data_IF_094690577714
#
_entry.id   IF_094690577714
#
_cell.length_a   1.000
_cell.length_b   1.000
_cell.length_c   1.000
_cell.angle_alpha   90.00
_cell.angle_beta   90.00
_cell.angle_gamma   90.00
#
_symmetry.space_group_name_H-M   'P 1'
#
loop_
_entity.id
_entity.type
_entity.pdbx_description
1 polymer ?
#
# COMPACT_ATOMS: atom_id res chain seq x y z
N UNK A 1 -6.51 -5.76 3.91
CA UNK A 1 -7.46 -4.70 4.98
C UNK A 1 -7.04 -4.09 6.04
N UNK A 2 -6.28 -4.47 6.90
CA UNK A 2 -5.87 -3.51 8.16
C UNK A 2 -5.48 -2.41 7.73
N UNK A 3 -4.32 -2.45 6.47
CA UNK A 3 -3.65 -0.74 6.30
C UNK A 3 -4.71 0.00 6.07
N UNK A 4 -5.74 -0.53 5.19
CA UNK A 4 -6.46 0.76 4.80
C UNK A 4 -7.65 1.34 5.88
N UNK A 5 -7.91 0.59 6.98
CA UNK A 5 -8.72 0.67 7.97
C UNK A 5 -8.00 1.44 8.85
N UNK A 6 -6.75 1.41 8.74
CA UNK A 6 -5.72 2.72 9.58
C UNK A 6 -5.39 4.24 8.62
N UNK A 7 -6.50 4.13 7.82
CA UNK A 7 -6.05 5.38 7.35
C UNK A 7 -4.89 5.56 5.74
N UNK A 8 -4.32 4.11 5.37
CA UNK A 8 -3.25 3.87 4.56
C UNK A 8 -4.24 3.99 2.95
N UNK A 9 -3.41 4.83 2.02
CA UNK A 9 -3.98 4.56 1.00
C UNK A 9 -3.85 3.76 -0.13
N UNK A 10 -4.15 3.31 -1.47
CA UNK A 10 -3.54 2.95 -2.45
C UNK A 10 -2.66 3.84 -3.53
N UNK A 11 -1.43 3.38 -3.75
CA UNK A 11 -0.92 3.86 -4.58
C UNK A 11 -1.55 4.42 -6.06
N UNK A 12 -1.27 5.28 -6.61
CA UNK A 12 -1.90 5.72 -8.24
C UNK A 12 -1.24 4.51 -9.00
N UNK A 13 0.37 4.55 -9.03
CA UNK A 13 0.74 3.50 -9.09
C UNK A 13 1.39 2.05 -8.41
N UNK A 14 1.09 0.92 -8.89
CA UNK A 14 1.57 -0.11 -8.43
C UNK A 14 2.63 -0.68 -9.21
N UNK A 15 3.62 -0.95 -8.37
CA UNK A 15 5.47 -1.37 -8.76
C UNK A 15 5.79 -2.82 -8.60
N UNK A 16 4.61 -3.57 -7.69
CA UNK A 16 4.97 -4.54 -7.18
C UNK A 16 4.69 -5.63 -7.66
N UNK A 17 3.44 -5.44 -8.84
CA UNK A 17 2.81 -6.86 -9.65
C UNK A 17 1.88 -7.74 -8.84
N UNK A 18 2.26 -9.08 -9.02
CA UNK A 18 1.23 -9.61 -7.96
C UNK A 18 1.40 -10.34 -7.03
N UNK A 19 2.86 -9.77 -6.46
CA UNK A 19 3.48 -9.96 -5.78
C UNK A 19 3.35 -9.23 -4.03
N UNK A 20 2.64 -7.91 -4.40
CA UNK A 20 1.85 -6.96 -3.59
C UNK A 20 1.26 -5.60 -3.83
N UNK A 21 1.05 -5.09 -3.19
CA UNK A 21 0.72 -3.41 -3.19
C UNK A 21 1.29 -2.53 -2.67
N UNK A 22 1.57 -1.39 -3.03
CA UNK A 22 2.66 0.16 -2.81
C UNK A 22 1.33 0.61 -2.10
N UNK A 23 1.60 0.89 -1.00
CA UNK A 23 0.46 2.25 0.30
C UNK A 23 1.09 3.24 -0.09
N UNK A 24 0.60 4.32 0.37
CA UNK A 24 0.68 5.35 1.29
C UNK A 24 0.04 5.22 2.87
N UNK A 25 1.01 6.08 3.78
CA UNK A 25 0.25 6.33 4.87
C UNK A 25 -0.76 7.28 5.05
N UNK A 26 -0.85 8.14 6.22
CA UNK A 26 -2.17 8.75 6.05
C UNK A 26 -1.14 9.87 5.93
N UNK A 27 -0.04 10.24 5.81
CA UNK A 27 0.94 11.38 5.74
C UNK A 27 1.59 11.52 4.33
N UNK A 28 1.28 10.39 3.67
CA UNK A 28 1.73 9.91 2.08
C UNK A 28 2.84 9.25 2.21
N UNK A 29 3.31 8.87 2.78
CA UNK A 29 4.79 8.24 2.78
C UNK A 29 4.48 6.56 2.14
N UNK A 30 5.17 6.11 1.14
CA UNK A 30 4.91 4.89 0.72
C UNK A 30 5.76 3.64 1.26
N UNK A 31 5.05 2.79 1.47
CA UNK A 31 5.47 1.50 2.07
C UNK A 31 4.89 0.28 0.80
N UNK A 32 5.76 -0.84 0.80
CA UNK A 32 4.86 -1.77 0.21
C UNK A 32 4.61 -2.81 1.60
N UNK A 33 2.86 -3.41 0.88
CA UNK A 33 2.59 -4.72 1.42
C UNK A 33 2.95 -6.06 0.64
N UNK A 34 3.77 -6.59 1.28
CA UNK A 34 3.98 -8.24 0.30
C UNK A 34 2.92 -8.94 0.69
N UNK A 35 2.48 -10.06 -0.29
CA UNK A 35 1.57 -11.20 0.30
C UNK A 35 2.81 -12.24 -0.16
N UNK A 36 2.41 -12.95 1.22
CA UNK A 36 2.93 -14.21 1.75
C UNK A 36 2.21 -15.32 2.66
#
# INVERSE_FOLDING_TARGET
ERALSLGAAKAKAQFMGDHGMTLLDPDGHPFCLVTG
#
